data_IF_516799413664
#
_entry.id   IF_516799413664
#
_cell.length_a   1.000
_cell.length_b   1.000
_cell.length_c   1.000
_cell.angle_alpha   90.00
_cell.angle_beta   90.00
_cell.angle_gamma   90.00
#
_symmetry.space_group_name_H-M   'P 1'
#
loop_
_entity.id
_entity.type
_entity.pdbx_description
1 polymer ?
#
# COMPACT_ATOMS: atom_id res chain seq x y z
N UNK A 1 21.91 12.70 12.27
CA UNK A 1 22.26 12.85 10.64
C UNK A 1 22.82 11.37 10.23
N UNK A 2 22.43 11.24 9.02
CA UNK A 2 22.58 9.79 8.64
C UNK A 2 21.95 9.31 7.05
N UNK A 3 22.30 8.32 6.61
CA UNK A 3 21.71 8.12 5.71
C UNK A 3 19.89 8.00 5.51
N UNK A 4 19.07 8.60 4.59
CA UNK A 4 17.66 8.25 4.67
C UNK A 4 17.19 7.16 3.53
N UNK A 5 16.47 6.90 3.94
CA UNK A 5 15.44 6.03 2.85
C UNK A 5 14.07 6.33 2.49
N UNK A 6 13.51 6.28 1.34
CA UNK A 6 12.27 6.79 0.75
C UNK A 6 12.13 5.74 -0.10
N UNK A 7 10.88 5.03 -0.20
CA UNK A 7 10.11 4.15 -0.94
C UNK A 7 9.30 4.72 -1.87
N UNK A 8 9.43 4.72 -3.21
CA UNK A 8 8.18 5.74 -3.97
C UNK A 8 7.86 4.56 -4.69
N UNK A 9 5.95 4.95 -4.49
CA UNK A 9 5.63 3.60 -5.84
C UNK A 9 5.24 4.67 -6.83
N UNK A 10 6.10 4.04 -8.17
CA UNK A 10 6.06 4.66 -9.53
C UNK A 10 5.50 3.63 -10.39
N UNK A 11 3.71 3.93 -10.32
CA UNK A 11 3.27 3.40 -11.76
C UNK A 11 4.22 3.95 -13.04
N UNK A 12 3.69 2.27 -13.89
CA UNK A 12 4.87 2.43 -15.10
C UNK A 12 3.73 1.98 -16.30
N UNK A 13 2.78 3.01 -17.19
CA UNK A 13 2.13 2.84 -17.94
C UNK A 13 2.67 1.56 -18.64
N UNK A 14 3.67 1.40 -18.83
CA UNK A 14 4.30 0.25 -19.69
C UNK A 14 4.45 -1.26 -19.46
N UNK A 15 4.78 -1.27 -17.99
CA UNK A 15 5.55 -2.04 -17.48
C UNK A 15 3.98 -3.23 -16.68
N UNK A 16 2.79 -2.13 -16.67
CA UNK A 16 1.53 -2.83 -15.73
C UNK A 16 0.65 -2.68 -16.76
N UNK A 17 0.95 -1.56 -18.13
CA UNK A 17 -0.27 -1.94 -18.93
C UNK A 17 -1.84 -1.48 -18.66
N UNK A 18 -1.65 -0.16 -18.09
CA UNK A 18 -2.57 0.84 -18.49
C UNK A 18 -2.62 2.53 -18.84
N UNK A 19 -3.24 3.06 -19.35
CA UNK A 19 -3.24 4.55 -20.43
C UNK A 19 -2.13 5.84 -19.44
N UNK A 20 -1.66 6.24 -20.00
CA UNK A 20 -0.23 6.93 -19.27
C UNK A 20 -1.32 7.93 -18.62
N UNK A 21 -2.38 8.55 -18.98
CA UNK A 21 -3.13 9.48 -18.39
C UNK A 21 -4.02 8.75 -16.89
N UNK A 22 -3.88 7.79 -16.45
CA UNK A 22 -4.13 7.44 -15.34
C UNK A 22 -3.26 7.18 -14.32
N UNK A 23 -2.27 7.70 -14.72
CA UNK A 23 -1.21 7.24 -13.62
C UNK A 23 -1.21 8.01 -12.30
N UNK A 24 -1.63 8.95 -12.11
CA UNK A 24 -2.49 9.44 -11.08
C UNK A 24 -3.23 8.75 -10.11
N UNK A 25 -4.43 8.49 -11.03
CA UNK A 25 -5.64 7.69 -10.42
C UNK A 25 -5.06 6.38 -9.13
N UNK A 26 -3.83 5.65 -10.43
CA UNK A 26 -3.98 4.29 -10.11
C UNK A 26 -3.16 4.07 -9.32
N UNK A 27 -2.01 5.28 -9.05
CA UNK A 27 -1.11 5.96 -7.60
C UNK A 27 -1.89 5.89 -6.42
N UNK A 28 -3.57 6.61 -6.47
CA UNK A 28 -4.09 7.18 -5.53
C UNK A 28 -4.83 6.00 -5.32
N UNK A 29 -5.43 5.25 -5.98
CA UNK A 29 -5.99 3.59 -5.65
C UNK A 29 -5.55 2.76 -5.66
N UNK A 30 -3.70 3.21 -5.45
CA UNK A 30 -3.23 1.83 -4.69
C UNK A 30 -2.96 2.13 -3.13
N UNK A 31 -3.15 3.51 -2.41
CA UNK A 31 -3.16 3.55 -1.32
C UNK A 31 -4.59 3.35 -0.87
N UNK A 32 -5.48 3.80 -1.51
CA UNK A 32 -7.11 4.20 -1.64
C UNK A 32 -7.27 2.20 -1.03
N UNK A 33 -7.09 1.57 -2.05
CA UNK A 33 -6.97 0.18 -1.63
C UNK A 33 -6.31 -1.05 -0.81
N UNK A 34 -5.41 0.41 0.29
CA UNK A 34 -4.41 -0.35 1.01
C UNK A 34 -3.63 -1.62 0.55
N UNK A 35 -3.14 -1.58 -0.91
CA UNK A 35 -1.93 -1.85 -1.68
C UNK A 35 -0.81 -1.28 -1.33
N UNK A 36 -0.69 -0.23 -1.02
CA UNK A 36 0.39 0.73 -0.57
C UNK A 36 0.35 1.72 0.42
N UNK A 37 1.21 1.26 1.65
CA UNK A 37 1.12 2.07 2.82
C UNK A 37 1.53 2.81 3.04
N UNK A 38 0.84 4.64 3.50
CA UNK A 38 2.15 5.53 4.03
C UNK A 38 2.13 5.31 5.22
N UNK A 39 3.49 5.53 5.85
CA UNK A 39 4.02 5.66 7.09
C UNK A 39 5.56 6.44 6.96
N UNK A 40 6.22 6.73 8.01
CA UNK A 40 7.55 7.11 8.31
C UNK A 40 7.68 6.81 9.37
N UNK A 41 9.57 5.98 9.75
CA UNK A 41 9.36 5.60 10.42
C UNK A 41 11.06 7.09 11.02
N UNK A 42 10.59 7.56 12.44
CA UNK A 42 11.32 8.19 12.88
C UNK A 42 11.62 7.93 14.46
N UNK A 43 12.84 7.93 14.88
CA UNK A 43 13.94 7.52 15.92
C UNK A 43 13.13 5.93 16.44
N UNK A 44 12.56 4.94 15.29
CA UNK A 44 12.21 3.95 15.91
C UNK A 44 10.53 3.73 15.94
N UNK A 45 9.93 5.26 15.64
CA UNK A 45 8.69 4.89 16.02
C UNK A 45 8.18 5.12 14.36
N UNK A 46 7.03 3.86 14.10
CA UNK A 46 6.54 3.81 13.13
C UNK A 46 5.09 4.70 13.65
N UNK A 47 4.58 5.38 12.44
CA UNK A 47 3.23 6.45 12.47
C UNK A 47 3.02 5.92 10.87
N UNK A 48 1.68 6.22 11.02
CA UNK A 48 1.22 6.42 8.91
C UNK A 48 1.12 7.93 9.27
N UNK A 49 1.22 8.15 8.06
CA UNK A 49 1.08 9.57 7.56
C UNK A 49 -0.38 9.86 6.78
N UNK A 50 -1.13 8.33 6.32
CA UNK A 50 -2.47 8.62 5.83
C UNK A 50 -2.95 7.04 5.51
N UNK A 51 -3.90 7.19 6.66
CA UNK A 51 -4.80 5.51 7.06
C UNK A 51 -6.21 5.83 5.70
N UNK A 52 -6.59 4.90 5.11
CA UNK A 52 -7.74 5.45 4.15
C UNK A 52 -8.85 5.12 5.20
N UNK A 53 -9.75 6.07 6.00
CA UNK A 53 -10.94 5.38 6.40
C UNK A 53 -12.26 4.79 5.82
N UNK A 54 -12.19 4.69 4.63
CA UNK A 54 -13.07 3.85 3.91
C UNK A 54 -12.60 2.96 2.26
N UNK A 55 -11.16 1.73 2.99
CA UNK A 55 -10.62 1.28 1.86
C UNK A 55 -11.91 0.72 0.85
N UNK A 56 -11.13 0.90 -0.44
CA UNK A 56 -11.34 0.40 -1.68
C UNK A 56 -11.45 -1.24 -2.29
N UNK A 57 -12.12 -1.88 -2.26
CA UNK A 57 -11.61 -3.38 -2.74
C UNK A 57 -10.46 -3.19 -3.09
N UNK A 58 -9.04 -4.22 -3.14
CA UNK A 58 -8.32 -4.25 -3.92
C UNK A 58 -8.50 -4.36 -5.72
N UNK A 59 -9.69 -5.03 -5.33
CA UNK A 59 -9.94 -5.35 -7.48
C UNK A 59 -10.05 -4.70 -7.97
N UNK A 60 -10.56 -3.00 -7.49
CA UNK A 60 -10.75 -1.92 -8.63
C UNK A 60 -9.05 -1.43 -8.68
N UNK A 61 -8.02 -1.78 -7.95
CA UNK A 61 -6.73 -1.50 -8.33
C UNK A 61 -6.58 -1.79 -9.61
N UNK A 62 -6.56 -3.23 -9.06
CA UNK A 62 -5.88 -4.40 -9.52
C UNK A 62 -6.42 -4.73 -11.50
N UNK A 63 -8.01 -4.65 -11.24
CA UNK A 63 -8.22 -4.29 -12.78
C UNK A 63 -8.29 -3.80 -13.63
N UNK A 64 -7.71 -2.52 -13.48
CA UNK A 64 -7.04 -1.11 -14.09
C UNK A 64 -5.63 -1.86 -14.99
N UNK A 65 -4.69 -2.97 -14.65
CA UNK A 65 -3.61 -3.61 -14.86
C UNK A 65 -3.18 -4.75 -15.62
N UNK A 66 -2.76 -4.46 -17.27
CA UNK A 66 -2.57 -5.57 -17.99
C UNK A 66 -1.69 -6.99 -17.00
N UNK A 67 -1.10 -6.47 -16.50
CA UNK A 67 -0.17 -7.20 -15.45
C UNK A 67 -0.99 -8.20 -14.69
N UNK A 68 -1.92 -8.09 -14.50
CA UNK A 68 -2.86 -8.96 -13.66
C UNK A 68 -3.81 -9.52 -14.40
N UNK A 69 -4.14 -9.46 -15.82
CA UNK A 69 -4.99 -10.13 -16.38
C UNK A 69 -5.27 -11.48 -16.45
N UNK A 70 -4.08 -11.90 -15.78
CA UNK A 70 -4.31 -13.82 -15.70
C UNK A 70 -4.96 -13.90 -14.35
N UNK A 71 -5.16 -13.02 -13.07
CA UNK A 71 -5.68 -13.26 -12.01
C UNK A 71 -7.29 -13.67 -12.23
N UNK A 72 -7.62 -15.01 -11.31
CA UNK A 72 -8.75 -15.14 -10.92
C UNK A 72 -9.25 -14.44 -9.97
N UNK A 73 -10.85 -14.43 -10.11
CA UNK A 73 -11.02 -13.66 -8.70
C UNK A 73 -10.82 -14.40 -7.29
N UNK A 74 -10.45 -15.33 -7.21
CA UNK A 74 -10.17 -16.10 -6.15
C UNK A 74 -8.61 -15.96 -6.38
N UNK A 75 -7.45 -15.67 -6.75
CA UNK A 75 -6.25 -14.74 -6.53
C UNK A 75 -6.09 -13.51 -5.92
N UNK A 76 -7.20 -12.45 -6.44
CA UNK A 76 -7.86 -11.39 -6.13
C UNK A 76 -8.17 -11.51 -4.40
N UNK A 77 -8.81 -12.50 -4.20
CA UNK A 77 -9.48 -12.51 -2.48
C UNK A 77 -8.20 -12.70 -1.99
N UNK A 78 -7.35 -14.08 -2.12
CA UNK A 78 -6.35 -14.41 -1.69
C UNK A 78 -5.23 -13.00 -1.32
N UNK A 79 -4.93 -12.02 -2.39
CA UNK A 79 -4.70 -10.91 -1.81
C UNK A 79 -4.70 -10.24 -1.04
N UNK A 80 -6.11 -9.73 -1.37
CA UNK A 80 -6.96 -8.72 -0.29
C UNK A 80 -6.64 -9.42 1.10
N UNK A 81 -6.80 -10.33 1.67
CA UNK A 81 -6.62 -11.59 2.66
C UNK A 81 -5.09 -11.09 3.14
N UNK A 82 -3.91 -11.35 2.42
CA UNK A 82 -2.53 -11.42 2.64
C UNK A 82 -2.02 -9.97 2.70
N UNK A 83 -2.81 -8.79 2.33
CA UNK A 83 -2.42 -7.38 2.31
C UNK A 83 -3.44 -7.10 3.68
N UNK A 84 -4.68 -7.39 4.35
CA UNK A 84 -5.36 -7.32 5.33
C UNK A 84 -4.38 -7.28 6.50
N UNK A 85 -4.01 -8.68 6.73
CA UNK A 85 -2.59 -9.52 7.08
C UNK A 85 -1.81 -8.48 7.31
N UNK A 86 -1.45 -8.29 6.38
CA UNK A 86 0.19 -6.91 6.61
C UNK A 86 -0.37 -5.75 7.16
N UNK A 87 -1.62 -5.37 6.94
CA UNK A 87 -1.95 -4.24 7.76
C UNK A 87 -2.21 -4.62 9.43
N UNK A 88 -2.94 -5.44 9.44
CA UNK A 88 -3.00 -5.98 11.40
C UNK A 88 -1.29 -5.49 11.45
N UNK A 89 -0.48 -6.54 10.96
CA UNK A 89 1.15 -6.16 11.52
C UNK A 89 1.95 -5.17 11.70
N UNK A 90 1.76 -4.53 10.68
CA UNK A 90 1.98 -2.71 10.50
C UNK A 90 1.50 -1.87 11.47
N UNK A 91 -0.08 -2.19 11.66
CA UNK A 91 -0.79 -1.23 12.75
C UNK A 91 -0.29 -1.62 14.24
N UNK A 92 0.18 -3.07 14.38
CA UNK A 92 0.65 -3.81 15.73
C UNK A 92 2.10 -2.77 16.14
N UNK A 93 2.61 -3.08 14.91
CA UNK A 93 3.66 -2.04 14.89
C UNK A 93 4.07 -1.31 15.21
N UNK A 94 3.35 0.00 14.68
CA UNK A 94 2.73 0.94 14.90
C UNK A 94 2.87 1.13 16.24
N UNK A 95 1.43 0.49 17.27
CA UNK A 95 1.33 0.68 18.74
C UNK A 95 2.91 0.78 19.36
N UNK A 96 3.41 -0.80 18.82
CA UNK A 96 4.68 -0.83 19.68
C UNK A 96 5.50 -0.41 19.73
N UNK A 97 5.85 0.31 18.49
CA UNK A 97 6.76 1.31 18.28
C UNK A 97 6.76 2.57 19.13
N UNK A 98 5.69 3.09 19.24
CA UNK A 98 5.03 4.42 20.25
C UNK A 98 5.37 3.78 21.76
N UNK A 99 5.25 2.35 21.94
CA UNK A 99 5.25 2.03 23.69
C UNK A 99 6.79 2.52 23.62
N UNK A 100 7.76 1.96 23.13
CA UNK A 100 8.91 1.48 23.23
C UNK A 100 9.79 2.89 23.00
N UNK A 101 9.07 3.75 22.59
CA UNK A 101 9.98 5.20 22.27
C UNK A 101 9.31 5.69 23.72
N UNK A 102 8.42 5.56 24.19
CA UNK A 102 8.45 6.24 25.44
C UNK A 102 8.82 6.38 26.76
N UNK A 103 10.14 5.31 26.63
CA UNK A 103 10.84 4.99 27.98
C UNK A 103 12.04 5.78 27.28
#
# INVERSE_FOLDING_TARGET
RGPKYIQVLCPCPVGWGFRESKTVELARLAVDCKAWPLYEVEHGVLKFTFEPKKPKPLKDYIVQQRRFSHFTDEDIEAMQVMLDEEWKQLKFRERMSMEAGSC
#
